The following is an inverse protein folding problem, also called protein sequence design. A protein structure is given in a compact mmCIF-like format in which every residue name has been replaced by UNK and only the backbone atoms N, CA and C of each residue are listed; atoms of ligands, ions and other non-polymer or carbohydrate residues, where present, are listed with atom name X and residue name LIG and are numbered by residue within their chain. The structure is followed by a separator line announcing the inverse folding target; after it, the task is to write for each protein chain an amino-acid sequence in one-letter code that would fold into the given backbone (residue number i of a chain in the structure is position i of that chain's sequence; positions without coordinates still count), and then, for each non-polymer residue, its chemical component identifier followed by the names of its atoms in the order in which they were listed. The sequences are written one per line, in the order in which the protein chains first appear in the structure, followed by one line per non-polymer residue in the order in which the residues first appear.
data_IF_743488853524
#
_entry.id   IF_743488853524
#
_cell.length_a   1.000
_cell.length_b   1.000
_cell.length_c   1.000
_cell.angle_alpha   90.00
_cell.angle_beta   90.00
_cell.angle_gamma   90.00
#
_symmetry.space_group_name_H-M   'P 1'
#
loop_
_entity.id
_entity.type
_entity.pdbx_description
1 polymer ?
#
# COMPACT_ATOMS: atom_id res chain seq x y z
N UNK A 1 -58.93 -44.82 18.88
CA UNK A 1 -59.98 -43.74 18.17
C UNK A 1 -60.62 -42.65 18.83
N UNK A 2 -60.27 -41.67 18.80
CA UNK A 2 -60.83 -40.36 18.99
C UNK A 2 -60.45 -38.75 18.15
N UNK A 3 -61.08 -38.69 17.58
CA UNK A 3 -60.53 -37.18 16.95
C UNK A 3 -60.73 -36.15 17.27
N UNK A 4 -59.88 -34.86 18.00
CA UNK A 4 -59.76 -33.73 18.48
C UNK A 4 -59.99 -32.87 17.18
N UNK A 5 -60.90 -32.18 17.00
CA UNK A 5 -60.74 -30.82 16.66
C UNK A 5 -60.27 -29.50 17.15
N UNK A 6 -59.46 -29.05 16.33
CA UNK A 6 -58.85 -27.42 16.89
C UNK A 6 -59.04 -26.36 16.24
N UNK A 7 -60.16 -25.74 16.97
CA UNK A 7 -60.76 -24.46 16.76
C UNK A 7 -59.39 -23.73 16.50
N UNK A 8 -59.75 -22.62 15.22
CA UNK A 8 -58.60 -21.69 14.83
C UNK A 8 -59.25 -20.11 15.57
N UNK A 9 -58.89 -19.59 16.54
CA UNK A 9 -59.47 -18.04 16.84
C UNK A 9 -58.27 -17.10 16.31
N UNK A 10 -58.61 -16.14 15.24
CA UNK A 10 -58.23 -15.32 14.81
C UNK A 10 -58.12 -13.68 15.62
N UNK A 11 -57.32 -13.15 15.97
CA UNK A 11 -57.18 -12.23 16.90
C UNK A 11 -56.34 -10.71 16.16
N UNK A 12 -57.47 -9.82 15.88
CA UNK A 12 -57.03 -8.84 15.31
C UNK A 12 -56.21 -8.01 16.14
N UNK A 13 -55.41 -7.43 16.06
CA UNK A 13 -53.97 -6.44 16.82
C UNK A 13 -54.17 -5.17 16.17
N UNK A 14 -54.93 -4.38 16.67
CA UNK A 14 -55.09 -2.89 15.96
C UNK A 14 -53.78 -1.98 16.45
N UNK A 15 -52.53 -1.90 15.20
CA UNK A 15 -51.72 -1.20 15.58
C UNK A 15 -51.63 0.67 15.62
N UNK A 16 -51.98 1.43 16.63
CA UNK A 16 -52.40 2.83 16.89
C UNK A 16 -50.75 3.01 16.33
N UNK A 17 -50.71 3.68 14.69
CA UNK A 17 -49.33 4.80 14.54
C UNK A 17 -49.65 6.60 15.29
N UNK A 18 -48.57 6.26 16.51
CA UNK A 18 -48.13 7.39 16.95
C UNK A 18 -47.55 8.18 16.05
N UNK A 19 -47.29 9.54 15.05
CA UNK A 19 -46.56 10.04 14.57
C UNK A 19 -45.96 11.31 15.85
N UNK A 20 -44.68 10.85 16.07
CA UNK A 20 -43.34 12.31 16.22
C UNK A 20 -42.73 12.78 15.38
N UNK A 21 -42.83 14.22 15.08
CA UNK A 21 -42.20 14.98 14.57
C UNK A 21 -41.31 15.27 15.24
N UNK A 22 -40.10 14.57 15.03
CA UNK A 22 -38.86 15.06 15.42
C UNK A 22 -37.85 16.21 14.51
N UNK A 23 -37.37 17.55 15.09
CA UNK A 23 -36.77 18.46 14.25
C UNK A 23 -35.48 17.70 13.63
N UNK A 24 -34.66 18.01 12.53
CA UNK A 24 -33.54 17.35 12.16
C UNK A 24 -32.42 18.30 12.68
N UNK A 25 -31.77 17.74 13.63
CA UNK A 25 -30.14 17.58 14.58
C UNK A 25 -29.37 17.44 13.30
N UNK A 26 -29.07 19.09 12.89
CA UNK A 26 -27.44 19.34 11.61
C UNK A 26 -26.38 18.39 12.63
N UNK A 27 -25.46 17.46 12.32
CA UNK A 27 -24.41 17.38 12.42
C UNK A 27 -23.77 16.33 12.79
N UNK A 28 -24.17 15.03 11.51
CA UNK A 28 -22.75 14.07 11.58
C UNK A 28 -22.24 14.33 10.09
N UNK A 29 -21.39 14.90 10.27
CA UNK A 29 -20.48 14.78 8.95
C UNK A 29 -20.14 12.98 8.55
N UNK A 30 -21.20 13.00 7.23
CA UNK A 30 -21.00 11.57 6.64
C UNK A 30 -19.43 11.71 6.39
N UNK A 31 -19.16 10.53 6.45
CA UNK A 31 -17.99 9.92 6.41
C UNK A 31 -18.45 9.40 5.16
N UNK A 32 -17.81 9.42 3.88
CA UNK A 32 -18.02 8.94 2.62
C UNK A 32 -17.41 8.03 2.49
N UNK A 33 -18.22 6.68 2.73
CA UNK A 33 -18.24 5.84 2.80
C UNK A 33 -17.83 5.16 0.65
N UNK A 34 -16.58 5.94 0.57
CA UNK A 34 -15.97 5.72 -1.14
C UNK A 34 -15.17 4.29 -1.31
N UNK A 35 -16.28 3.49 -0.57
CA UNK A 35 -15.82 1.93 -0.93
C UNK A 35 -16.24 1.50 -2.01
N UNK A 36 -15.25 1.23 -2.73
CA UNK A 36 -15.38 0.31 -4.36
C UNK A 36 -15.34 1.03 -5.30
N UNK A 37 -14.91 1.47 -5.79
CA UNK A 37 -14.76 1.85 -7.41
C UNK A 37 -13.67 0.79 -8.00
N UNK A 38 -13.03 0.13 -7.19
CA UNK A 38 -12.38 -1.19 -8.02
C UNK A 38 -11.78 -1.97 -6.41
N UNK A 39 -12.64 -3.05 -6.49
CA UNK A 39 -12.03 -4.37 -5.20
C UNK A 39 -10.05 -4.44 -5.15
N UNK A 40 -10.31 -4.67 -6.23
CA UNK A 40 -9.21 -5.26 -6.62
C UNK A 40 -7.76 -3.91 -6.56
N UNK A 41 -7.81 -2.51 -6.22
CA UNK A 41 -7.00 -1.94 -6.30
C UNK A 41 -6.61 -0.96 -4.44
N UNK A 42 -5.78 -1.53 -3.86
CA UNK A 42 -5.61 -0.79 -2.38
C UNK A 42 -4.63 0.63 -2.31
N UNK A 43 -5.08 1.61 -2.33
CA UNK A 43 -4.45 2.76 -1.76
C UNK A 43 -3.76 2.31 -0.31
N UNK A 44 -2.39 2.53 -0.27
CA UNK A 44 -1.45 2.66 0.95
C UNK A 44 -0.62 3.89 0.93
N UNK A 45 0.43 3.74 2.00
CA UNK A 45 1.48 4.83 2.10
C UNK A 45 2.64 4.28 2.41
N UNK A 46 3.83 4.17 1.56
CA UNK A 46 5.33 4.17 2.11
C UNK A 46 5.68 4.50 3.21
N UNK A 47 5.81 4.51 4.26
CA UNK A 47 6.08 5.13 5.55
C UNK A 47 7.25 5.88 5.23
N UNK A 48 7.89 5.84 4.47
CA UNK A 48 9.28 6.92 3.79
C UNK A 48 8.68 8.10 3.89
N UNK A 49 7.34 8.29 3.15
CA UNK A 49 7.05 9.49 3.11
C UNK A 49 6.81 10.27 4.93
N UNK A 50 6.45 9.33 5.88
CA UNK A 50 6.71 9.91 7.18
C UNK A 50 7.87 9.29 8.28
N UNK A 51 8.94 9.50 7.27
CA UNK A 51 10.42 9.03 7.90
C UNK A 51 11.32 10.04 9.03
N UNK A 52 10.68 11.07 9.29
CA UNK A 52 10.86 12.32 10.18
C UNK A 52 10.43 11.76 11.43
N UNK A 53 9.63 11.16 11.51
CA UNK A 53 8.56 10.59 12.66
C UNK A 53 9.10 8.72 12.63
N UNK A 54 8.95 8.71 14.40
CA UNK A 54 9.21 7.27 14.58
C UNK A 54 7.85 6.49 14.14
N UNK A 55 7.79 5.12 14.12
CA UNK A 55 6.51 4.44 13.38
C UNK A 55 5.51 4.66 14.15
N UNK A 56 5.37 5.01 15.39
CA UNK A 56 3.72 4.67 16.13
C UNK A 56 3.27 6.06 15.30
N UNK A 57 3.98 6.96 15.54
CA UNK A 57 3.58 8.72 14.99
C UNK A 57 3.28 8.57 13.62
N UNK A 58 4.06 7.93 12.80
CA UNK A 58 3.77 7.75 11.59
C UNK A 58 2.37 6.70 11.01
N UNK A 59 2.38 5.86 12.00
CA UNK A 59 0.59 4.97 11.92
C UNK A 59 -0.29 5.94 12.54
N UNK A 60 0.21 7.07 13.02
CA UNK A 60 -0.89 7.82 13.82
C UNK A 60 -1.63 9.24 12.65
N UNK A 61 -0.73 9.21 11.77
CA UNK A 61 -0.25 10.01 10.50
C UNK A 61 -1.15 9.67 9.17
N UNK A 62 -0.48 8.56 9.09
CA UNK A 62 -1.57 7.30 7.91
C UNK A 62 -2.89 7.51 8.43
N UNK A 63 -3.00 6.96 9.31
CA UNK A 63 -4.49 6.85 9.55
C UNK A 63 -5.27 8.41 10.06
N UNK A 64 -4.97 9.55 10.32
CA UNK A 64 -5.05 11.02 10.14
C UNK A 64 -5.41 11.29 8.92
N UNK A 65 -4.36 10.71 7.53
CA UNK A 65 -4.99 10.73 6.65
C UNK A 65 -6.12 10.53 5.87
N UNK A 66 -6.45 8.88 6.45
CA UNK A 66 -7.46 7.89 5.86
C UNK A 66 -6.89 7.18 5.20
N UNK A 67 -5.75 6.75 5.67
CA UNK A 67 -4.89 5.54 5.03
C UNK A 67 -5.07 3.92 5.53
N UNK A 68 -5.53 3.29 5.47
CA UNK A 68 -5.52 1.45 5.84
C UNK A 68 -4.63 0.46 5.14
N UNK A 69 -3.74 1.08 4.21
CA UNK A 69 -2.82 0.16 3.88
C UNK A 69 -0.97 0.28 4.08
N UNK A 70 -0.59 -0.01 4.59
CA UNK A 70 0.59 0.41 5.33
C UNK A 70 2.29 -0.61 4.85
N UNK A 71 3.03 0.04 3.91
CA UNK A 71 3.98 -0.18 3.55
C UNK A 71 5.14 0.50 4.56
N UNK A 72 5.62 -0.51 5.48
CA UNK A 72 7.05 -0.07 6.25
C UNK A 72 8.26 -0.11 5.58
N UNK A 73 9.38 0.12 5.95
CA UNK A 73 10.70 0.25 5.71
C UNK A 73 11.79 0.02 7.42
N UNK A 74 12.78 -0.61 6.75
CA UNK A 74 13.58 -0.94 7.57
C UNK A 74 14.58 -0.25 8.13
N UNK A 75 14.62 0.01 9.92
CA UNK A 75 15.19 0.81 10.25
C UNK A 75 14.86 1.86 10.91
N UNK A 76 13.32 2.14 10.90
CA UNK A 76 12.83 3.00 11.37
C UNK A 76 12.56 3.06 12.86
N UNK A 77 12.43 4.09 13.82
CA UNK A 77 12.55 3.93 15.28
C UNK A 77 11.00 3.92 15.60
N UNK A 78 11.37 2.86 16.41
CA UNK A 78 9.23 2.04 16.89
C UNK A 78 8.99 3.34 17.80
N UNK A 79 9.34 4.20 18.75
CA UNK A 79 8.87 5.30 19.48
C UNK A 79 7.78 4.46 20.64
N UNK A 80 6.73 5.67 21.12
CA UNK A 80 5.84 4.96 21.79
C UNK A 80 6.21 3.64 23.42
N UNK A 81 5.70 2.87 23.18
CA UNK A 81 5.67 2.14 24.27
C UNK A 81 7.03 0.94 23.88
N UNK A 82 7.70 1.09 22.62
CA UNK A 82 8.93 0.22 22.17
C UNK A 82 10.30 0.65 22.25
N UNK A 83 10.14 1.78 22.84
CA UNK A 83 11.31 2.43 23.20
C UNK A 83 12.30 2.80 22.13
N UNK A 84 13.48 2.36 22.38
CA UNK A 84 14.77 2.62 21.45
C UNK A 84 14.38 1.11 20.22
N UNK A 85 13.77 0.62 20.35
CA UNK A 85 13.61 -0.97 18.74
C UNK A 85 13.77 0.23 17.69
N UNK A 86 13.71 -0.42 16.43
CA UNK A 86 13.57 -0.18 15.33
C UNK A 86 12.61 -1.45 14.68
N UNK A 87 12.03 -0.92 13.49
CA UNK A 87 11.51 -1.63 12.80
C UNK A 87 12.34 -2.26 11.90
N UNK A 88 12.41 -3.56 11.98
CA UNK A 88 13.20 -4.80 11.28
C UNK A 88 12.92 -5.81 11.77
N UNK A 89 13.58 -6.77 10.98
CA UNK A 89 13.24 -8.47 11.57
C UNK A 89 13.85 -8.66 12.36
N UNK A 90 14.78 -7.67 13.29
CA UNK A 90 15.20 -8.04 14.47
C UNK A 90 14.40 -7.75 16.07
N UNK A 91 12.70 -7.11 15.74
CA UNK A 91 11.77 -7.09 16.58
C UNK A 91 11.56 -8.34 16.85
N UNK A 92 11.53 -8.41 18.38
CA UNK A 92 10.89 -9.38 19.17
C UNK A 92 9.54 -9.56 18.74
N UNK A 93 9.10 -11.09 19.09
CA UNK A 93 8.00 -11.97 18.96
C UNK A 93 6.73 -10.68 20.00
N UNK A 94 7.28 -10.21 20.79
CA UNK A 94 6.34 -9.56 21.88
C UNK A 94 6.11 -7.93 20.87
N UNK A 95 7.40 -7.61 20.57
CA UNK A 95 7.29 -6.38 20.03
C UNK A 95 6.23 -6.33 18.33
N UNK A 96 6.58 -7.31 17.83
CA UNK A 96 5.52 -7.77 16.82
C UNK A 96 4.20 -7.97 16.84
N UNK A 97 3.40 -8.60 17.97
CA UNK A 97 2.43 -8.87 18.66
C UNK A 97 2.00 -7.25 18.36
N UNK A 98 2.97 -6.59 19.20
CA UNK A 98 2.13 -4.91 19.98
C UNK A 98 1.99 -4.25 18.64
N UNK A 99 2.88 -4.68 17.55
CA UNK A 99 2.65 -3.97 16.44
C UNK A 99 1.13 -4.23 15.49
N UNK A 100 1.12 -5.72 15.46
CA UNK A 100 -0.14 -6.04 15.46
C UNK A 100 -1.54 -5.64 15.79
N UNK A 101 -1.61 -5.19 16.97
CA UNK A 101 -2.71 -4.87 17.89
C UNK A 101 -3.07 -3.91 17.69
N UNK A 102 -1.80 -2.73 17.36
CA UNK A 102 -1.58 -1.16 16.94
C UNK A 102 -2.33 -1.28 15.74
N UNK A 103 -1.89 -2.25 14.66
CA UNK A 103 -2.57 -1.71 13.30
C UNK A 103 -4.12 -2.44 13.16
N UNK A 104 -4.26 -2.99 13.79
CA UNK A 104 -5.82 -3.98 14.12
C UNK A 104 -6.68 -2.77 14.72
N UNK A 105 -6.31 -2.25 15.56
CA UNK A 105 -6.93 -1.49 16.66
C UNK A 105 -7.19 -0.21 15.58
N UNK A 106 -6.69 -0.03 14.43
CA UNK A 106 -6.83 1.10 13.37
C UNK A 106 -8.05 0.84 12.31
N UNK A 107 -7.91 -0.80 12.23
CA UNK A 107 -8.18 -1.11 10.62
C UNK A 107 -6.88 -1.07 9.98
N UNK A 108 -6.30 -1.46 10.01
CA UNK A 108 -4.80 -0.73 9.33
C UNK A 108 -4.50 -2.65 9.12
N UNK A 109 -3.81 -2.49 7.55
CA UNK A 109 -3.23 -4.34 7.03
C UNK A 109 -1.32 -3.53 6.76
N UNK A 110 -0.56 -4.12 7.21
CA UNK A 110 0.84 -4.31 7.06
C UNK A 110 0.93 -4.98 6.10
N UNK A 111 0.84 -4.25 4.77
CA UNK A 111 0.71 -4.93 3.05
C UNK A 111 2.06 -5.28 2.89
N UNK A 112 3.35 -4.42 2.34
CA UNK A 112 4.62 -4.49 2.46
C UNK A 112 5.73 -4.00 3.22
N UNK A 113 6.47 -4.30 2.83
CA UNK A 113 7.91 -4.08 3.66
C UNK A 113 8.85 -3.67 2.93
N UNK A 114 9.84 -2.58 2.86
CA UNK A 114 10.75 -2.76 2.14
C UNK A 114 10.87 -0.88 2.12
N UNK A 115 11.59 -0.52 1.66
CA UNK A 115 12.71 -1.05 0.36
C UNK A 115 13.93 -1.89 0.86
N UNK A 116 14.15 -3.35 0.89
CA UNK A 116 15.38 -3.68 1.76
C UNK A 116 16.48 -3.97 0.51
N UNK A 117 17.53 -4.25 0.69
CA UNK A 117 18.84 -4.46 0.34
C UNK A 117 20.03 -5.25 1.04
N UNK A 118 19.12 -6.66 1.27
CA UNK A 118 20.11 -7.34 2.03
C UNK A 118 21.56 -8.26 0.98
N UNK A 119 22.48 -8.05 1.73
CA UNK A 119 23.77 -8.20 1.28
C UNK A 119 24.25 -9.64 1.65
N UNK A 120 23.62 -10.88 2.43
CA UNK A 120 23.29 -12.04 2.40
C UNK A 120 22.53 -13.06 2.50
N UNK A 121 22.34 -14.22 1.95
CA UNK A 121 21.30 -15.26 2.14
C UNK A 121 20.63 -15.26 3.41
N UNK A 122 21.50 -15.07 4.57
CA UNK A 122 20.69 -15.53 5.86
C UNK A 122 20.33 -13.99 6.37
N UNK A 123 20.36 -12.71 6.34
CA UNK A 123 19.67 -11.31 6.17
C UNK A 123 18.20 -11.65 5.41
N UNK A 124 18.34 -12.25 3.92
CA UNK A 124 17.05 -13.10 3.44
C UNK A 124 15.97 -13.67 3.77
N UNK A 125 17.05 -15.05 4.75
CA UNK A 125 15.72 -15.78 5.91
C UNK A 125 15.38 -14.90 7.02
N UNK A 126 15.84 -13.74 7.23
CA UNK A 126 15.30 -13.47 8.56
C UNK A 126 14.45 -12.44 8.13
N UNK A 127 14.45 -11.81 6.63
CA UNK A 127 13.63 -11.16 6.30
C UNK A 127 12.13 -12.02 6.29
N UNK A 128 12.29 -12.99 5.29
CA UNK A 128 11.19 -13.67 4.97
C UNK A 128 10.56 -14.17 6.35
N UNK A 129 10.99 -14.68 7.40
CA UNK A 129 10.62 -15.08 8.60
C UNK A 129 9.72 -13.72 9.23
N UNK A 130 10.31 -12.84 9.20
CA UNK A 130 10.01 -11.49 10.04
C UNK A 130 8.35 -11.07 9.40
N UNK A 131 8.77 -11.32 7.38
CA UNK A 131 7.38 -11.18 6.56
C UNK A 131 6.00 -12.06 6.73
N UNK A 132 6.56 -13.14 6.96
CA UNK A 132 5.74 -13.88 7.01
C UNK A 132 5.20 -14.16 8.50
N UNK A 133 6.06 -13.80 9.87
CA UNK A 133 4.95 -13.48 11.03
C UNK A 133 4.10 -12.11 11.22
N UNK A 134 4.40 -11.35 10.12
CA UNK A 134 3.87 -10.21 10.43
C UNK A 134 2.80 -9.96 9.11
N UNK A 135 2.62 -11.27 8.25
CA UNK A 135 1.49 -11.24 7.52
C UNK A 135 1.33 -10.22 6.03
N UNK A 136 2.74 -10.06 6.13
CA UNK A 136 3.29 -9.03 4.56
C UNK A 136 3.09 -9.71 3.51
N UNK A 137 2.79 -9.41 2.58
CA UNK A 137 2.24 -9.65 1.23
C UNK A 137 3.35 -9.99 0.28
N UNK A 138 3.78 -8.74 -0.08
CA UNK A 138 5.48 -8.79 -0.60
C UNK A 138 6.39 -8.12 -0.38
N UNK A 139 7.81 -7.85 -0.46
CA UNK A 139 8.91 -7.64 0.34
C UNK A 139 9.08 -6.57 -0.98
N UNK A 140 9.30 -5.28 -0.65
CA UNK A 140 9.95 -4.56 -1.69
C UNK A 140 11.47 -4.51 -1.58
N UNK A 141 12.33 -4.70 -3.12
CA UNK A 141 13.94 -5.07 -2.48
C UNK A 141 14.48 -4.44 -3.86
N UNK A 142 16.17 -4.07 -3.36
CA UNK A 142 17.09 -3.84 -4.42
C UNK A 142 17.85 -5.18 -4.25
N UNK A 143 17.42 -6.39 -4.47
CA UNK A 143 18.26 -7.36 -3.94
C UNK A 143 19.85 -7.59 -5.22
N UNK A 144 21.42 -8.03 -4.65
CA UNK A 144 21.96 -8.17 -5.68
C UNK A 144 21.62 -9.73 -6.79
N UNK A 145 22.25 -9.31 -7.80
CA UNK A 145 21.74 -10.06 -8.87
C UNK A 145 22.40 -11.44 -8.50
N UNK A 146 22.97 -11.84 -7.53
CA UNK A 146 23.52 -12.99 -7.34
C UNK A 146 22.43 -13.97 -6.27
N UNK A 147 21.90 -13.18 -5.77
CA UNK A 147 20.51 -13.42 -5.20
C UNK A 147 19.52 -13.96 -5.73
N UNK A 148 18.98 -13.38 -7.37
CA UNK A 148 17.86 -13.41 -7.90
C UNK A 148 17.08 -14.86 -7.18
N UNK A 149 17.81 -16.09 -7.65
CA UNK A 149 17.53 -17.82 -7.67
C UNK A 149 17.34 -17.74 -6.48
N UNK A 150 17.86 -17.68 -4.94
CA UNK A 150 17.80 -18.22 -3.72
C UNK A 150 16.37 -17.19 -3.08
N UNK A 151 16.42 -16.15 -3.42
CA UNK A 151 15.12 -15.50 -2.83
C UNK A 151 13.73 -15.50 -3.96
N UNK A 152 13.93 -16.06 -4.92
CA UNK A 152 13.11 -16.69 -6.00
C UNK A 152 12.29 -17.91 -5.18
N UNK A 153 13.20 -18.58 -4.94
CA UNK A 153 13.07 -20.26 -3.68
C UNK A 153 12.54 -19.73 -2.85
N UNK A 154 13.10 -19.06 -1.47
CA UNK A 154 11.99 -18.12 -0.71
C UNK A 154 11.26 -17.89 -0.54
N UNK A 155 10.63 -17.08 -1.53
CA UNK A 155 9.33 -16.53 -1.59
C UNK A 155 8.22 -17.58 -2.31
N UNK A 156 8.69 -18.39 -3.14
CA UNK A 156 7.88 -19.86 -2.60
C UNK A 156 7.35 -20.40 -1.65
N UNK A 157 8.78 -20.59 -0.69
CA UNK A 157 8.64 -21.18 0.10
C UNK A 157 7.56 -20.20 1.07
N UNK A 158 7.89 -19.45 1.13
CA UNK A 158 6.54 -18.13 2.00
C UNK A 158 5.75 -17.56 1.84
N UNK A 159 5.22 -18.28 0.72
CA UNK A 159 4.05 -17.31 -0.20
C UNK A 159 4.17 -16.05 -0.59
N UNK A 160 5.31 -15.23 -0.36
CA UNK A 160 5.92 -13.94 -0.17
C UNK A 160 6.48 -13.32 -1.36
N UNK A 161 5.55 -12.49 -2.26
CA UNK A 161 6.66 -11.93 -3.59
C UNK A 161 7.30 -11.31 -3.26
N UNK A 162 8.34 -10.57 -4.14
CA UNK A 162 9.55 -10.01 -4.19
C UNK A 162 9.48 -9.35 -5.49
N UNK A 163 9.03 -7.59 -4.71
CA UNK A 163 8.53 -6.49 -6.07
C UNK A 163 9.82 -5.76 -5.99
N UNK A 164 10.82 -5.99 -7.32
CA UNK A 164 12.13 -5.43 -7.57
C UNK A 164 11.72 -3.61 -7.79
N UNK A 165 12.22 -2.74 -6.89
CA UNK A 165 12.13 -1.44 -7.28
C UNK A 165 13.12 -0.84 -7.84
N UNK A 166 12.92 0.34 -8.10
CA UNK A 166 13.66 1.45 -9.33
C UNK A 166 13.81 2.28 -8.80
N UNK A 167 14.66 2.98 -8.07
CA UNK A 167 15.51 3.93 -7.37
C UNK A 167 16.36 4.51 -8.68
N UNK A 168 16.58 6.09 -9.18
CA UNK A 168 17.25 6.32 -9.87
C UNK A 168 18.51 5.79 -9.96
N UNK A 169 19.07 6.58 -11.20
CA UNK A 169 20.47 6.13 -11.45
C UNK A 169 21.07 6.83 -10.29
N UNK A 170 22.59 5.81 -9.91
CA UNK A 170 23.42 4.67 -9.97
C UNK A 170 21.83 3.33 -9.71
N UNK A 171 21.01 3.15 -9.40
CA UNK A 171 20.90 1.56 -9.35
C UNK A 171 20.71 0.68 -10.17
N UNK A 172 20.92 -0.04 -10.30
CA UNK A 172 20.95 -1.55 -10.88
C UNK A 172 19.75 -1.90 -11.47
N UNK A 173 18.52 -1.12 -11.03
CA UNK A 173 17.27 -1.52 -11.69
C UNK A 173 16.11 -0.13 -11.99
N UNK A 174 17.04 0.67 -12.35
CA UNK A 174 16.74 2.17 -12.59
C UNK A 174 15.64 1.98 -13.91
N UNK A 175 15.91 0.95 -15.02
CA UNK A 175 15.15 0.40 -16.07
C UNK A 175 14.61 -0.44 -15.90
N UNK A 176 13.73 -0.89 -16.66
CA UNK A 176 12.53 -1.99 -16.38
C UNK A 176 13.31 -2.85 -17.09
N UNK A 177 14.09 -2.88 -17.81
CA UNK A 177 14.28 -3.99 -18.60
C UNK A 177 15.80 -4.89 -17.33
N UNK A 178 16.19 -4.09 -16.77
CA UNK A 178 17.33 -4.82 -15.28
C UNK A 178 16.22 -5.45 -14.97
N UNK A 179 15.28 -5.22 -14.59
CA UNK A 179 13.37 -5.97 -13.36
C UNK A 179 13.25 -7.23 -14.59
N UNK A 180 12.76 -7.17 -15.27
CA UNK A 180 13.06 -8.20 -16.60
C UNK A 180 14.07 -9.41 -16.61
N UNK A 181 14.82 -8.52 -16.41
CA UNK A 181 16.46 -9.64 -16.21
C UNK A 181 16.05 -10.78 -14.97
N UNK A 182 15.10 -9.74 -13.56
CA UNK A 182 15.76 -10.32 -12.59
C UNK A 182 14.32 -11.22 -12.62
N UNK A 183 13.12 -11.24 -13.54
CA UNK A 183 11.94 -11.80 -12.81
C UNK A 183 12.11 -13.10 -14.01
N UNK A 184 12.98 -13.05 -15.14
CA UNK A 184 13.07 -14.51 -16.11
C UNK A 184 13.33 -15.45 -15.10
N UNK A 185 12.57 -15.99 -15.71
CA UNK A 185 12.64 -17.57 -14.97
C UNK A 185 12.16 -17.96 -13.70
N UNK A 186 11.56 -16.29 -12.68
CA UNK A 186 11.17 -16.56 -11.26
C UNK A 186 9.76 -16.33 -10.74
N UNK A 187 8.95 -16.99 -10.71
CA UNK A 187 7.89 -16.72 -10.68
C UNK A 187 7.29 -15.53 -9.67
N UNK A 188 7.84 -15.70 -8.55
CA UNK A 188 7.82 -15.07 -7.36
C UNK A 188 8.55 -13.66 -7.00
N UNK A 189 9.18 -13.27 -8.46
CA UNK A 189 10.13 -11.95 -8.53
C UNK A 189 8.89 -11.16 -9.49
N UNK A 190 8.68 -9.92 -8.65
CA UNK A 190 7.94 -8.92 -9.94
C UNK A 190 8.41 -7.27 -9.21
N UNK A 191 7.51 -6.46 -9.89
CA UNK A 191 8.21 -5.06 -9.87
C UNK A 191 7.17 -3.98 -8.82
N UNK A 192 8.05 -3.74 -7.94
CA UNK A 192 7.46 -2.79 -7.42
C UNK A 192 8.39 -1.12 -8.23
N UNK A 193 6.61 -0.56 -8.80
CA UNK A 193 6.73 0.15 -10.07
C UNK A 193 7.21 1.42 -9.34
N UNK A 194 8.11 2.80 -9.24
CA UNK A 194 7.89 3.69 -8.61
C UNK A 194 8.06 4.88 -10.06
N UNK A 195 6.80 5.07 -9.97
CA UNK A 195 6.78 5.90 -11.24
C UNK A 195 7.16 7.32 -11.63
N UNK A 196 7.19 7.72 -10.20
CA UNK A 196 8.30 9.15 -9.97
C UNK A 196 10.12 8.91 -10.09
N UNK A 197 10.40 7.44 -10.18
CA UNK A 197 11.85 7.30 -10.25
C UNK A 197 12.13 6.98 -11.72
N UNK A 198 11.12 6.35 -12.08
CA UNK A 198 10.83 6.27 -13.96
C UNK A 198 11.41 7.97 -14.52
N UNK A 199 10.17 8.77 -14.16
CA UNK A 199 9.82 9.80 -14.34
C UNK A 199 11.42 10.59 -14.47
N UNK A 200 12.39 10.47 -13.47
CA UNK A 200 13.36 11.28 -12.64
C UNK A 200 14.87 10.57 -13.92
N UNK A 201 14.34 9.55 -13.73
CA UNK A 201 15.31 8.93 -15.24
C UNK A 201 15.14 9.72 -16.91
N UNK A 202 14.35 10.07 -16.76
CA UNK A 202 13.35 10.56 -18.17
C UNK A 202 12.86 9.47 -19.12
N UNK A 203 12.23 8.02 -18.28
CA UNK A 203 11.50 7.73 -18.75
C UNK A 203 9.59 7.44 -18.89
N UNK A 204 9.31 7.37 -19.63
CA UNK A 204 7.87 7.40 -19.55
C UNK A 204 7.01 6.24 -19.01
N UNK A 205 6.48 6.16 -17.89
CA UNK A 205 5.90 5.73 -16.55
C UNK A 205 4.88 4.80 -17.58
N UNK A 206 4.42 4.92 -18.56
CA UNK A 206 2.81 4.05 -18.99
C UNK A 206 4.15 3.11 -20.43
N UNK A 207 4.91 3.78 -20.64
CA UNK A 207 5.90 2.62 -21.55
C UNK A 207 6.38 1.77 -20.50
N UNK A 208 7.48 2.10 -19.48
CA UNK A 208 7.73 0.95 -18.25
C UNK A 208 6.62 0.38 -17.85
N UNK A 209 5.36 0.57 -18.03
CA UNK A 209 4.32 -0.29 -17.40
C UNK A 209 3.68 -1.25 -18.27
N UNK A 210 3.65 -0.91 -19.91
CA UNK A 210 3.14 -1.65 -21.25
C UNK A 210 4.49 -2.81 -20.71
N UNK A 211 5.95 -2.44 -20.66
CA UNK A 211 7.34 -3.93 -20.42
C UNK A 211 6.77 -4.51 -19.70
N UNK A 212 6.50 -3.98 -18.43
CA UNK A 212 6.30 -4.84 -17.23
C UNK A 212 4.79 -5.49 -17.14
N UNK A 213 4.46 -5.56 -18.48
CA UNK A 213 3.15 -6.20 -18.18
C UNK A 213 2.99 -7.46 -17.59
N UNK A 214 1.77 -7.98 -16.63
CA UNK A 214 1.96 -9.14 -15.73
C UNK A 214 2.58 -9.16 -15.00
N UNK A 215 3.59 -8.42 -14.91
CA UNK A 215 4.61 -8.42 -13.56
C UNK A 215 5.02 -7.59 -12.21
N UNK A 216 3.92 -6.58 -12.29
CA UNK A 216 3.38 -5.61 -11.48
C UNK A 216 3.16 -6.28 -10.36
N UNK A 217 3.34 -6.02 -9.22
CA UNK A 217 3.16 -6.43 -8.13
C UNK A 217 2.34 -5.21 -7.05
N UNK A 218 3.02 -3.95 -7.10
CA UNK A 218 2.84 -2.94 -5.83
C UNK A 218 3.18 -1.86 -6.80
N UNK A 219 3.02 -0.82 -6.52
CA UNK A 219 3.88 0.61 -7.28
C UNK A 219 3.63 1.45 -6.73
N UNK A 220 4.40 2.59 -6.30
CA UNK A 220 4.62 3.80 -5.75
C UNK A 220 4.25 4.51 -6.30
N UNK A 221 3.12 5.58 -5.87
CA UNK A 221 2.50 6.51 -6.48
C UNK A 221 3.20 8.02 -5.95
N UNK A 222 3.72 8.30 -6.98
CA UNK A 222 4.61 9.65 -6.81
C UNK A 222 4.96 10.50 -7.89
N UNK A 223 4.80 11.70 -7.64
CA UNK A 223 4.15 12.76 -9.13
C UNK A 223 5.89 13.76 -8.76
N UNK A 224 6.49 14.04 -9.71
CA UNK A 224 7.63 14.99 -9.80
C UNK A 224 7.60 16.20 -11.02
N UNK A 225 8.25 17.27 -10.52
CA UNK A 225 8.56 18.54 -11.19
C UNK A 225 9.37 18.67 -12.42
N UNK A 226 10.05 17.79 -12.79
CA UNK A 226 10.59 17.73 -14.30
C UNK A 226 11.01 16.28 -14.20
N UNK A 227 10.67 16.28 -15.83
CA UNK A 227 11.65 14.73 -16.37
C UNK A 227 12.67 14.99 -16.71
N UNK A 228 13.53 13.61 -16.55
CA UNK A 228 14.84 13.56 -16.60
C UNK A 228 15.58 14.05 -15.93
N UNK A 229 15.51 14.70 -14.59
CA UNK A 229 16.22 15.29 -13.87
C UNK A 229 16.35 14.83 -12.40
N UNK A 230 17.26 13.91 -12.34
CA UNK A 230 17.82 12.75 -11.16
C UNK A 230 16.96 12.92 -9.94
N UNK A 231 17.36 14.64 -9.03
CA UNK A 231 16.78 15.29 -8.08
C UNK A 231 15.59 16.28 -8.20
N UNK A 232 14.90 15.67 -9.23
CA UNK A 232 13.34 16.78 -9.53
C UNK A 232 13.08 16.48 -8.23
N UNK A 233 12.40 17.40 -7.49
CA UNK A 233 11.86 17.33 -6.31
C UNK A 233 10.12 16.64 -6.66
N UNK A 234 9.80 16.08 -5.51
CA UNK A 234 8.41 15.66 -5.78
C UNK A 234 7.48 16.31 -5.32
N UNK A 235 6.22 16.37 -6.47
CA UNK A 235 5.02 17.10 -6.32
C UNK A 235 3.89 16.05 -5.93
N UNK A 236 2.77 17.15 -5.31
CA UNK A 236 1.86 16.17 -5.52
C UNK A 236 0.91 15.59 -6.62
N UNK A 237 0.67 14.53 -6.43
CA UNK A 237 -0.14 13.92 -8.04
C UNK A 237 -1.11 14.37 -8.08
N UNK A 238 -1.19 14.39 -9.65
CA UNK A 238 -1.82 15.75 -10.33
C UNK A 238 -1.20 16.91 -10.18
N UNK A 239 -0.47 17.17 -9.46
CA UNK A 239 0.31 18.67 -10.02
C UNK A 239 2.05 18.78 -10.48
N UNK A 240 2.23 17.50 -10.92
CA UNK A 240 3.62 17.30 -10.83
C UNK A 240 3.87 16.96 -12.84
N UNK A 241 4.45 16.38 -13.67
CA UNK A 241 4.66 15.77 -14.48
C UNK A 241 4.28 14.57 -15.11
N UNK A 242 3.73 13.81 -14.13
CA UNK A 242 3.45 12.14 -14.36
C UNK A 242 2.13 12.05 -14.63
N UNK A 243 1.93 11.78 -16.02
CA UNK A 243 0.59 11.24 -16.38
C UNK A 243 0.02 10.13 -15.90
N UNK A 244 -0.61 10.92 -14.14
CA UNK A 244 -0.79 9.75 -13.61
C UNK A 244 -2.76 9.22 -14.16
N UNK A 245 -3.10 9.79 -14.54
CA UNK A 245 -4.22 9.03 -15.07
C UNK A 245 -4.33 8.18 -16.50
N UNK A 246 -3.20 8.22 -17.06
CA UNK A 246 -2.84 7.43 -18.07
C UNK A 246 -1.86 6.25 -17.56
N UNK A 247 -1.64 6.24 -16.22
CA UNK A 247 -0.93 5.51 -15.44
C UNK A 247 -1.70 4.65 -15.37
N UNK A 248 -2.86 4.77 -14.18
CA UNK A 248 -4.42 4.32 -13.86
C UNK A 248 -4.57 3.31 -15.26
N UNK A 249 -4.94 4.13 -16.73
CA UNK A 249 -5.46 3.20 -17.66
C UNK A 249 -5.12 2.07 -17.67
N UNK A 250 -3.38 2.47 -18.15
CA UNK A 250 -2.82 1.06 -18.30
C UNK A 250 -2.66 0.37 -17.40
N UNK A 251 -2.84 0.51 -15.96
CA UNK A 251 -2.46 -0.57 -15.18
C UNK A 251 -4.49 -1.47 -15.46
N UNK A 252 -5.29 -0.55 -15.37
CA UNK A 252 -6.78 -0.84 -15.42
C UNK A 252 -6.83 -1.76 -16.76
N UNK A 253 -6.27 -1.61 -17.86
CA UNK A 253 -5.81 -2.61 -18.72
C UNK A 253 -5.13 -4.00 -18.95
N UNK A 254 -4.37 -3.45 -17.97
CA UNK A 254 -3.76 -4.39 -17.63
C UNK A 254 -4.27 -5.95 -16.63
N UNK A 255 -5.48 -5.30 -16.19
CA UNK A 255 -6.01 -6.18 -14.71
C UNK A 255 -4.92 -6.41 -13.43
N UNK A 256 -4.09 -5.09 -13.44
CA UNK A 256 -3.39 -4.75 -12.29
C UNK A 256 -4.36 -5.06 -11.10
N UNK A 257 -4.05 -6.25 -10.22
CA UNK A 257 -4.63 -5.80 -9.04
C UNK A 257 -3.35 -6.02 -7.75
N UNK A 258 -3.37 -5.17 -6.94
CA UNK A 258 -2.52 -4.22 -6.00
C UNK A 258 -2.49 -3.15 -5.36
N UNK A 259 -1.09 -2.87 -4.97
CA UNK A 259 -1.41 -1.38 -3.79
C UNK A 259 -0.76 -0.95 -4.75
N UNK A 260 -1.22 0.56 -4.39
CA UNK A 260 -0.69 1.77 -4.79
C UNK A 260 -0.15 2.54 -3.63
N UNK A 261 1.08 2.62 -2.82
CA UNK A 261 2.01 3.15 -1.95
C UNK A 261 1.93 4.81 -2.22
N UNK A 262 1.20 5.47 -1.57
CA UNK A 262 1.54 6.86 -1.68
C UNK A 262 2.73 7.11 -1.54
N UNK A 263 4.38 7.54 -1.94
CA UNK A 263 5.33 8.16 -1.64
C UNK A 263 5.75 9.36 -1.90
N UNK A 264 5.35 10.47 -0.98
CA UNK A 264 5.56 11.87 -1.28
C UNK A 264 6.92 12.12 -0.41
N UNK A 265 8.02 12.44 -1.03
CA UNK A 265 9.20 12.85 -0.48
C UNK A 265 9.14 14.51 0.04
N UNK A 266 8.30 15.24 0.28
CA UNK A 266 8.43 17.19 0.32
C UNK A 266 7.36 16.90 2.06
N UNK A 267 7.65 18.26 2.40
CA UNK A 267 7.18 18.99 3.56
C UNK A 267 6.72 18.05 4.44
N UNK A 268 8.20 17.35 4.85
CA UNK A 268 8.14 16.71 5.50
C UNK A 268 7.62 15.98 7.57
N UNK A 269 7.69 17.61 7.48
CA UNK A 269 7.27 17.96 8.94
C UNK A 269 5.73 18.17 9.23
N UNK A 270 4.83 18.18 8.14
CA UNK A 270 3.51 18.80 7.67
C UNK A 270 3.15 18.25 7.03
N UNK A 271 3.35 16.86 6.31
CA UNK A 271 2.75 16.41 5.08
C UNK A 271 1.49 15.46 5.01
N UNK A 272 0.65 15.81 6.26
CA UNK A 272 -0.77 14.83 6.67
C UNK A 272 -1.57 15.48 5.32
N UNK A 273 -1.59 16.93 5.12
CA UNK A 273 -2.55 17.50 4.08
C UNK A 273 -2.31 17.24 3.12
N UNK A 274 -0.82 16.72 2.29
CA UNK A 274 -0.58 16.72 1.20
C UNK A 274 -1.02 15.28 0.84
N UNK A 275 -0.80 14.04 2.03
CA UNK A 275 -1.06 12.91 1.32
C UNK A 275 -2.86 12.29 1.36
N UNK A 276 -3.47 13.56 2.32
CA UNK A 276 -5.07 13.88 2.18
C UNK A 276 -5.44 14.20 0.95
N UNK A 277 -4.69 15.29 -0.06
CA UNK A 277 -4.73 15.63 -1.23
C UNK A 277 -4.99 14.76 -2.12
N UNK A 278 -3.54 13.77 -1.97
CA UNK A 278 -3.54 12.30 -2.78
C UNK A 278 -4.06 11.91 -2.49
N UNK A 279 -4.94 11.36 -1.59
CA UNK A 279 -5.55 10.14 -1.22
C UNK A 279 -7.40 10.67 -1.75
N UNK A 280 -7.58 11.98 -2.01
CA UNK A 280 -8.36 12.88 -2.71
C UNK A 280 -8.34 12.84 -4.17
N UNK A 281 -7.34 12.74 -5.01
CA UNK A 281 -6.88 12.93 -6.21
C UNK A 281 -7.02 11.68 -6.33
N UNK A 282 -6.66 10.47 -5.87
CA UNK A 282 -6.17 9.24 -6.44
C UNK A 282 -7.91 8.66 -6.36
N UNK A 283 -8.11 8.81 -5.68
CA UNK A 283 -10.16 8.43 -5.93
C UNK A 283 -11.17 9.20 -6.77
N UNK A 284 -10.95 10.28 -7.07
CA UNK A 284 -11.33 10.80 -8.04
C UNK A 284 -10.92 9.87 -9.28
N UNK A 285 -9.47 10.11 -9.45
CA UNK A 285 -9.47 9.69 -11.05
C UNK A 285 -9.39 8.07 -11.07
N UNK A 286 -9.28 7.38 -10.09
CA UNK A 286 -9.95 5.87 -9.72
C UNK A 286 -11.73 5.86 -10.56
N UNK A 287 -12.44 6.82 -9.89
CA UNK A 287 -13.69 7.07 -9.97
C UNK A 287 -14.12 7.37 -11.69
N UNK A 288 -13.27 8.00 -12.12
CA UNK A 288 -13.34 8.26 -13.48
C UNK A 288 -12.86 7.38 -14.54
N UNK A 289 -12.15 6.55 -13.91
CA UNK A 289 -11.62 5.33 -14.98
C UNK A 289 -13.32 4.64 -16.17
N UNK A 290 -13.40 4.61 -17.01
CA UNK A 290 -14.48 4.05 -17.25
C UNK A 290 -13.91 2.75 -17.78
#
# INVERSE_FOLDING_TARGET
MKRIILALTLLHTITILISCKGTPDSGASAVNDTAAVNSDWQLGVQLWTFHKFDFVTAIEKADSAGIRFIEAFPGQKMGGDFKDSIFDASLSPESRAKVKDLLKSKGMSLVAYGVVVPQTPEAWVDIFSFAGDMGIRYITAEPLTSHWSFIDSLAGVYNIKVAIHDHPKPSAYWHPDSVLAAIAGRPNIGACADIGHWGRNGLDPVECLKKLEGHVVGLHLKDIREMGKVDAADMIPGTGVINIPAVLAELKRQGFKGTFSIEHEDNWYNNVPDVQQIVGYFNAEVAALK
#
